data_IF_515609925292
#
_entry.id   IF_515609925292
#
_cell.length_a   1.000
_cell.length_b   1.000
_cell.length_c   1.000
_cell.angle_alpha   90.00
_cell.angle_beta   90.00
_cell.angle_gamma   90.00
#
_symmetry.space_group_name_H-M   'P 1'
#
loop_
_entity.id
_entity.type
_entity.pdbx_description
1 polymer ?
#
# COMPACT_ATOMS: atom_id res chain seq x y z
N UNK A 1 12.17 -22.09 -1.57
CA UNK A 1 11.77 -21.52 -0.26
C UNK A 1 10.00 -21.22 -1.14
N UNK A 2 9.64 -21.42 0.46
CA UNK A 2 8.20 -20.77 0.28
C UNK A 2 7.44 -19.87 -0.13
N UNK A 3 6.91 -19.73 -1.03
CA UNK A 3 6.49 -18.59 -2.27
C UNK A 3 5.39 -17.58 -2.02
N UNK A 4 5.47 -17.75 -0.52
CA UNK A 4 3.78 -17.42 0.09
C UNK A 4 4.56 -16.27 1.06
N UNK A 5 3.60 -15.48 0.41
CA UNK A 5 3.21 -13.80 1.22
C UNK A 5 2.12 -13.89 2.09
N UNK A 6 2.86 -13.11 2.98
CA UNK A 6 1.50 -12.44 4.04
C UNK A 6 1.46 -11.36 4.10
N UNK A 7 0.02 -10.60 4.18
CA UNK A 7 -0.34 -9.41 4.15
C UNK A 7 -0.79 -8.77 5.34
N UNK A 8 -0.52 -7.56 5.81
CA UNK A 8 -1.45 -7.23 6.80
C UNK A 8 -2.20 -5.76 6.33
N UNK A 9 -3.76 -5.91 6.68
CA UNK A 9 -4.01 -4.47 5.88
C UNK A 9 -3.99 -3.43 7.31
N UNK A 10 -2.97 -2.15 7.10
CA UNK A 10 -3.12 -1.33 8.10
C UNK A 10 -3.82 -0.45 8.14
N UNK A 11 -4.51 -0.34 7.37
CA UNK A 11 -5.79 0.68 6.77
C UNK A 11 -6.86 0.26 5.55
N UNK A 12 -7.72 0.92 5.56
CA UNK A 12 -8.86 -0.17 4.53
C UNK A 12 -9.65 1.22 4.35
N UNK A 13 -9.68 2.23 4.78
CA UNK A 13 -10.12 3.73 4.31
C UNK A 13 -9.77 4.18 2.69
N UNK A 14 -10.81 4.96 2.59
CA UNK A 14 -10.41 6.21 1.31
C UNK A 14 -9.77 7.19 1.75
N UNK A 15 -9.44 8.23 1.25
CA UNK A 15 -8.79 9.30 1.20
C UNK A 15 -9.49 10.20 2.62
N UNK A 16 -10.68 10.10 2.72
CA UNK A 16 -10.65 10.32 4.24
C UNK A 16 -10.73 9.84 5.64
N UNK A 17 -10.44 8.40 5.54
CA UNK A 17 -10.83 7.70 6.78
C UNK A 17 -12.41 7.27 7.23
N UNK A 18 -12.12 6.56 8.28
CA UNK A 18 -13.34 6.64 8.39
C UNK A 18 -13.33 6.67 10.24
N UNK A 19 -14.22 7.53 10.86
CA UNK A 19 -14.99 8.29 10.97
C UNK A 19 -14.51 9.56 10.29
N UNK A 20 -14.92 10.04 9.27
CA UNK A 20 -14.88 11.12 8.87
C UNK A 20 -15.02 12.34 9.51
N UNK A 21 -14.22 13.59 8.61
CA UNK A 21 -14.44 14.55 9.69
C UNK A 21 -15.38 15.67 9.10
N UNK A 22 -16.29 15.98 10.70
CA UNK A 22 -17.29 16.81 10.42
C UNK A 22 -18.25 16.04 9.58
N UNK A 23 -18.37 14.33 9.79
CA UNK A 23 -19.61 13.92 9.39
C UNK A 23 -19.68 13.12 10.30
N UNK A 24 -21.67 13.16 10.54
CA UNK A 24 -22.53 12.48 11.33
C UNK A 24 -23.71 11.22 10.63
N UNK A 25 -22.93 10.29 10.53
CA UNK A 25 -23.34 8.91 10.03
C UNK A 25 -23.59 7.83 10.19
N UNK A 26 -24.33 6.94 10.11
CA UNK A 26 -24.20 5.10 10.91
C UNK A 26 -22.90 4.79 10.98
N UNK A 27 -22.18 4.73 10.00
CA UNK A 27 -20.85 4.28 9.50
C UNK A 27 -19.98 4.85 10.59
N UNK A 28 -19.99 6.14 10.72
CA UNK A 28 -18.91 7.06 11.33
C UNK A 28 -19.01 6.63 13.06
N UNK A 29 -20.32 6.92 13.65
CA UNK A 29 -20.46 6.26 14.84
C UNK A 29 -20.71 5.21 15.42
N UNK A 30 -20.70 3.99 13.98
CA UNK A 30 -20.34 2.77 14.62
C UNK A 30 -19.16 2.60 15.78
N UNK A 31 -19.84 1.36 17.01
CA UNK A 31 -18.60 1.70 17.41
C UNK A 31 -17.91 -0.16 17.42
N UNK A 32 -18.26 -0.78 16.55
CA UNK A 32 -17.68 -1.66 16.00
C UNK A 32 -15.82 -1.37 15.60
N UNK A 33 -15.29 -2.24 15.88
CA UNK A 33 -13.33 -1.32 15.59
C UNK A 33 -13.18 -1.06 13.68
N UNK A 34 -13.83 -2.25 13.03
CA UNK A 34 -13.94 -2.86 11.98
C UNK A 34 -14.58 -1.66 10.88
N UNK A 35 -15.31 -0.94 11.77
CA UNK A 35 -15.72 0.63 11.11
C UNK A 35 -14.91 1.67 11.31
N UNK A 36 -13.72 1.68 11.54
CA UNK A 36 -12.56 2.65 12.40
C UNK A 36 -11.72 2.38 11.09
N UNK A 37 -11.48 3.34 10.33
CA UNK A 37 -10.57 2.73 9.08
C UNK A 37 -9.45 3.59 8.88
N UNK A 38 -8.41 3.58 8.96
CA UNK A 38 -6.94 4.84 8.92
C UNK A 38 -7.01 4.82 6.67
N UNK A 39 -6.59 5.38 6.66
CA UNK A 39 -5.94 5.61 4.74
C UNK A 39 -5.73 4.27 4.38
N UNK A 40 -5.95 3.96 3.04
CA UNK A 40 -5.42 2.29 2.47
C UNK A 40 -3.97 2.45 2.62
N UNK A 41 -3.45 0.90 3.23
CA UNK A 41 -2.06 0.67 2.96
C UNK A 41 -1.80 -0.56 4.12
N UNK A 42 -1.44 -1.29 2.99
CA UNK A 42 -0.64 -3.05 2.97
C UNK A 42 0.42 -2.96 3.89
N UNK A 43 0.84 -3.42 4.98
CA UNK A 43 2.33 -4.04 5.30
C UNK A 43 2.56 -5.91 4.39
N UNK A 44 3.59 -6.25 3.53
CA UNK A 44 3.67 -7.23 3.24
C UNK A 44 5.36 -7.87 3.21
N UNK A 45 4.87 -9.03 3.94
CA UNK A 45 5.83 -10.10 4.35
C UNK A 45 6.07 -11.01 3.61
N UNK A 46 7.45 -10.95 2.74
CA UNK A 46 7.33 -11.86 1.67
C UNK A 46 9.15 -12.26 1.59
N UNK A 47 9.17 -13.33 1.25
CA UNK A 47 10.74 -13.86 0.78
C UNK A 47 11.92 -13.45 2.43
N UNK A 48 11.40 -12.50 3.61
CA UNK A 48 12.12 -12.04 4.44
C UNK A 48 12.38 -11.14 4.07
N UNK A 49 11.21 -10.31 3.49
CA UNK A 49 11.55 -9.04 3.58
C UNK A 49 10.47 -8.32 3.90
N UNK A 50 10.36 -7.09 4.30
CA UNK A 50 8.83 -6.41 4.97
C UNK A 50 8.80 -5.12 4.10
N UNK A 51 7.91 -5.06 3.20
CA UNK A 51 7.45 -3.97 2.19
C UNK A 51 6.04 -3.63 2.65
N UNK A 52 6.01 -2.39 2.49
CA UNK A 52 4.94 -1.30 2.77
C UNK A 52 4.36 -0.90 1.19
N UNK A 53 3.13 -1.17 1.22
CA UNK A 53 2.33 -0.17 -0.05
C UNK A 53 1.59 0.84 0.45
N UNK A 54 1.82 1.85 -0.25
CA UNK A 54 1.74 3.25 0.33
C UNK A 54 2.01 3.92 1.86
N UNK A 55 2.19 5.17 1.55
CA UNK A 55 2.63 5.54 2.87
C UNK A 55 1.72 6.82 2.92
N UNK A 56 0.09 7.07 3.16
CA UNK A 56 -0.36 8.13 3.72
C UNK A 56 -0.23 8.55 5.05
N UNK A 57 -1.11 9.96 5.10
CA UNK A 57 -1.07 10.39 6.33
C UNK A 57 -1.21 9.89 7.46
N UNK A 58 -1.73 8.35 7.64
CA UNK A 58 -1.85 7.47 8.68
C UNK A 58 -0.18 7.20 9.01
N UNK A 59 0.50 7.02 7.64
CA UNK A 59 1.77 5.97 8.48
C UNK A 59 2.02 5.66 9.92
N UNK A 60 2.83 6.96 10.63
CA UNK A 60 3.02 6.83 11.77
C UNK A 60 2.06 5.92 12.75
N UNK A 61 0.66 6.16 12.71
CA UNK A 61 -0.11 5.42 13.25
C UNK A 61 -0.28 3.94 13.27
N UNK A 62 -0.20 3.96 12.01
CA UNK A 62 0.05 2.62 11.45
C UNK A 62 1.30 1.49 11.72
N UNK A 63 2.52 2.06 11.51
CA UNK A 63 3.85 1.56 11.99
C UNK A 63 3.83 1.33 13.62
N UNK A 64 3.49 2.50 14.24
CA UNK A 64 3.08 1.97 15.81
C UNK A 64 2.05 1.30 15.95
N UNK A 65 0.65 1.30 15.22
CA UNK A 65 0.16 0.05 16.28
C UNK A 65 0.56 -1.68 15.65
N UNK A 66 1.10 -1.81 14.57
CA UNK A 66 1.40 -3.00 14.62
C UNK A 66 2.95 -3.12 14.60
N UNK A 67 3.51 -2.77 15.76
CA UNK A 67 5.29 -2.66 16.05
C UNK A 67 5.82 -2.62 14.89
N UNK A 68 5.92 -1.96 13.61
CA UNK A 68 6.85 -2.02 12.45
C UNK A 68 7.80 -1.85 12.82
N UNK A 69 9.14 -2.64 13.13
CA UNK A 69 10.94 -1.89 13.38
C UNK A 69 11.48 -2.27 12.28
N UNK A 70 11.23 -2.27 11.27
CA UNK A 70 12.12 -2.16 10.41
C UNK A 70 11.38 -2.01 8.77
N UNK A 71 11.78 -1.22 7.63
CA UNK A 71 10.94 -1.48 6.16
C UNK A 71 12.25 -1.60 5.10
N UNK A 72 11.84 -2.76 4.56
CA UNK A 72 13.28 -2.92 3.28
C UNK A 72 12.61 -2.13 2.10
N UNK A 73 11.32 -1.72 1.79
CA UNK A 73 11.20 -0.73 0.60
C UNK A 73 9.60 -0.48 1.18
N UNK A 74 8.88 0.86 0.18
CA UNK A 74 7.85 1.29 0.30
C UNK A 74 7.45 1.57 -1.77
N UNK A 75 6.54 0.65 -1.47
CA UNK A 75 6.07 0.90 -3.04
C UNK A 75 4.97 1.71 -3.56
N UNK A 76 5.08 2.62 -4.05
CA UNK A 76 4.17 3.69 -4.31
C UNK A 76 3.00 3.18 -5.47
N UNK A 77 1.46 3.44 -4.92
CA UNK A 77 0.76 3.27 -6.41
C UNK A 77 0.63 4.44 -7.42
N UNK A 78 0.02 5.58 -6.30
CA UNK A 78 -0.10 6.51 -7.19
C UNK A 78 0.61 7.82 -6.70
N UNK A 79 0.55 9.23 -7.17
CA UNK A 79 1.34 10.32 -6.40
C UNK A 79 -0.08 11.08 -5.44
N UNK A 80 -1.23 10.41 -5.29
CA UNK A 80 -2.21 10.76 -4.22
C UNK A 80 -1.91 10.92 -2.91
N UNK A 81 -2.82 12.47 -2.19
CA UNK A 81 -1.65 12.71 -1.17
C UNK A 81 -2.19 11.60 0.37
N UNK A 82 -3.21 10.47 0.17
CA UNK A 82 -3.98 9.51 1.02
C UNK A 82 -3.00 8.45 0.45
N UNK A 83 -1.98 8.30 0.06
CA UNK A 83 -1.04 7.37 -0.39
C UNK A 83 0.64 7.65 -0.32
N UNK A 84 0.48 9.12 -0.36
CA UNK A 84 2.33 9.44 0.13
C UNK A 84 2.63 10.40 0.73
N UNK A 85 1.27 10.77 1.50
CA UNK A 85 1.15 11.84 3.01
C UNK A 85 2.01 12.27 4.02
N UNK A 86 2.59 10.75 4.25
CA UNK A 86 3.34 10.12 5.59
C UNK A 86 4.67 9.66 5.17
N UNK A 87 5.10 9.90 3.82
CA UNK A 87 6.59 9.94 3.40
C UNK A 87 7.59 10.88 4.67
N UNK A 88 7.03 12.11 4.97
CA UNK A 88 8.08 12.32 5.92
C UNK A 88 8.34 11.86 7.20
N UNK A 89 7.73 10.84 7.99
CA UNK A 89 7.74 10.14 8.62
C UNK A 89 8.62 8.77 8.76
N UNK A 90 9.69 8.54 7.47
CA UNK A 90 10.17 7.51 7.23
C UNK A 90 11.44 7.88 8.10
N UNK A 91 12.23 8.87 8.18
CA UNK A 91 13.15 9.43 8.75
C UNK A 91 13.13 8.66 9.75
N UNK A 92 12.04 7.98 10.53
CA UNK A 92 12.22 7.94 11.91
C UNK A 92 12.94 6.08 12.00
N UNK A 93 12.69 5.29 10.74
CA UNK A 93 13.43 4.24 9.91
C UNK A 93 14.86 4.57 9.95
N UNK A 94 15.32 5.40 8.89
CA UNK A 94 16.19 5.96 8.84
C UNK A 94 17.19 6.28 10.30
N UNK A 95 16.77 7.19 10.95
CA UNK A 95 17.17 7.64 12.28
C UNK A 95 17.48 5.94 13.14
N UNK A 96 16.40 4.87 13.38
CA UNK A 96 16.46 3.24 13.84
C UNK A 96 17.47 2.75 13.23
N UNK A 97 17.91 2.55 11.90
CA UNK A 97 18.58 1.75 11.24
C UNK A 97 19.92 2.02 10.57
N UNK A 98 20.28 3.48 10.32
CA UNK A 98 21.29 4.40 9.66
C UNK A 98 20.98 3.50 7.99
N UNK A 99 20.04 3.29 7.71
CA UNK A 99 19.62 3.02 5.92
C UNK A 99 18.89 4.20 5.44
N UNK A 100 19.16 3.78 4.08
CA UNK A 100 17.70 4.87 3.09
C UNK A 100 16.71 3.76 3.42
N UNK A 101 15.61 4.38 2.93
CA UNK A 101 14.28 3.24 2.78
C UNK A 101 14.23 3.73 1.55
N UNK A 102 14.01 2.23 0.51
CA UNK A 102 13.82 2.52 -1.12
C UNK A 102 12.55 2.55 -1.07
N UNK A 103 12.27 3.19 -2.03
CA UNK A 103 10.96 4.12 -2.74
C UNK A 103 10.94 3.53 -4.17
N UNK A 104 9.57 2.41 -4.36
CA UNK A 104 9.47 2.21 -5.66
C UNK A 104 8.30 2.90 -6.61
N UNK A 105 8.40 3.60 -7.48
CA UNK A 105 7.17 4.41 -8.12
C UNK A 105 7.57 4.68 -9.39
N UNK A 106 6.31 5.21 -10.11
CA UNK A 106 6.24 5.44 -11.41
C UNK A 106 7.37 6.62 -11.47
N UNK A 107 7.74 6.96 -12.63
CA UNK A 107 8.77 9.00 -12.77
C UNK A 107 7.26 9.82 -12.39
N UNK A 108 5.45 9.57 -12.89
CA UNK A 108 5.06 10.96 -12.82
C UNK A 108 4.87 10.79 -10.91
N UNK A 109 5.20 9.98 -10.69
CA UNK A 109 5.08 9.93 -8.81
C UNK A 109 6.23 10.50 -8.06
N UNK A 110 7.80 10.06 -8.61
CA UNK A 110 8.66 10.27 -8.36
C UNK A 110 8.56 11.85 -8.69
N UNK A 111 8.42 12.60 -9.81
CA UNK A 111 8.25 14.24 -10.01
C UNK A 111 7.13 15.29 -9.24
N UNK A 112 6.24 14.26 -8.81
CA UNK A 112 5.38 14.51 -7.82
C UNK A 112 6.08 14.87 -6.12
N UNK A 113 6.66 13.75 -5.85
CA UNK A 113 7.61 13.72 -4.43
C UNK A 113 8.88 14.78 -4.93
N UNK A 114 9.32 15.20 -5.41
CA UNK A 114 10.37 15.99 -5.43
C UNK A 114 9.84 17.59 -5.73
N UNK A 115 8.42 17.71 -6.16
CA UNK A 115 7.92 19.07 -6.23
C UNK A 115 7.55 19.12 -4.36
N UNK A 116 6.72 17.94 -3.90
CA UNK A 116 6.18 18.17 -2.41
C UNK A 116 7.14 17.64 -1.54
N UNK A 117 8.13 16.97 -1.71
CA UNK A 117 9.63 16.47 -0.72
C UNK A 117 10.47 17.17 -1.11
N UNK A 118 10.92 18.56 -1.65
CA UNK A 118 11.84 19.12 -2.36
C UNK A 118 12.91 19.22 -1.34
N UNK A 119 13.44 19.70 0.08
CA UNK A 119 14.14 19.25 1.22
C UNK A 119 14.76 17.69 0.88
N UNK A 120 13.95 16.46 1.00
CA UNK A 120 14.54 15.30 1.15
C UNK A 120 15.59 15.21 -0.45
N UNK A 121 15.07 15.71 -1.46
CA UNK A 121 15.98 15.31 -2.71
C UNK A 121 17.28 16.33 -2.52
N UNK A 122 17.21 17.49 -1.84
CA UNK A 122 18.12 17.94 -2.01
C UNK A 122 19.76 17.45 -1.62
N UNK A 123 20.57 18.44 -2.57
CA UNK A 123 21.86 17.87 -2.10
C UNK A 123 22.47 18.26 -0.86
N UNK A 124 22.31 19.55 -0.38
CA UNK A 124 22.69 19.93 0.82
C UNK A 124 21.22 19.58 1.37
N UNK A 125 21.09 18.51 2.54
CA UNK A 125 19.97 18.77 3.54
C UNK A 125 20.51 18.89 4.73
N UNK A 126 19.01 19.55 5.63
CA UNK A 126 19.28 19.28 6.72
C UNK A 126 19.85 18.13 7.92
N UNK A 127 20.06 18.40 8.90
CA UNK A 127 20.74 16.93 9.66
C UNK A 127 18.92 16.37 10.35
N UNK A 128 18.65 15.03 9.97
CA UNK A 128 17.03 14.49 10.15
C UNK A 128 16.59 14.91 9.21
N UNK A 129 16.64 15.29 7.82
CA UNK A 129 15.91 15.21 6.64
C UNK A 129 15.93 13.61 6.44
N UNK A 130 14.23 13.23 6.11
CA UNK A 130 14.52 11.51 5.57
C UNK A 130 15.17 11.15 4.43
N UNK A 131 16.12 10.23 4.76
CA UNK A 131 16.50 9.59 3.52
C UNK A 131 16.04 8.55 3.30
N UNK A 132 15.89 8.59 1.31
CA UNK A 132 15.38 7.70 0.71
C UNK A 132 15.89 7.48 -0.72
N UNK A 133 15.94 6.08 -0.93
CA UNK A 133 16.67 6.08 -2.66
C UNK A 133 15.04 5.85 -3.05
N UNK A 134 14.74 6.54 -4.54
CA UNK A 134 13.86 5.73 -5.61
C UNK A 134 14.25 5.85 -6.82
N UNK A 135 13.50 4.51 -6.67
CA UNK A 135 13.62 3.43 -7.38
C UNK A 135 12.30 3.32 -9.07
N UNK A 136 12.85 3.87 -10.34
CA UNK A 136 11.51 4.06 -11.14
C UNK A 136 11.35 2.38 -11.55
N UNK A 137 9.93 2.05 -11.51
CA UNK A 137 9.30 1.15 -11.74
C UNK A 137 8.66 1.01 -13.31
N UNK A 138 9.34 0.88 -13.98
CA UNK A 138 8.38 0.06 -15.41
C UNK A 138 6.98 -0.96 -14.90
N UNK A 139 5.70 -0.49 -15.50
CA UNK A 139 4.81 -1.56 -15.09
C UNK A 139 4.37 -2.29 -16.39
N UNK A 140 5.58 -2.50 -17.05
CA UNK A 140 5.37 -3.66 -18.36
C UNK A 140 5.84 -4.62 -17.84
N UNK A 141 6.78 -4.82 -16.48
CA UNK A 141 7.85 -5.86 -16.03
C UNK A 141 8.06 -5.98 -14.66
N UNK A 142 8.00 -7.40 -14.26
CA UNK A 142 8.36 -7.89 -13.39
C UNK A 142 9.82 -6.67 -12.61
N UNK A 143 9.60 -6.29 -10.97
CA UNK A 143 10.88 -5.66 -10.29
C UNK A 143 11.78 -6.48 -9.29
N UNK A 144 12.81 -6.17 -9.28
CA UNK A 144 13.25 -7.10 -7.95
C UNK A 144 13.40 -6.31 -6.62
N UNK A 145 12.41 -5.92 -5.63
CA UNK A 145 13.44 -5.64 -4.32
C UNK A 145 14.41 -6.23 -3.58
N UNK A 146 15.17 -5.88 -3.36
CA UNK A 146 16.34 -6.52 -2.23
C UNK A 146 15.89 -5.71 -0.72
N UNK A 147 16.96 -5.98 0.26
CA UNK A 147 17.02 -5.80 1.36
C UNK A 147 17.49 -4.54 1.48
N UNK A 148 17.01 -3.52 2.20
CA UNK A 148 17.81 -2.29 2.85
C UNK A 148 19.15 -2.73 2.91
N UNK A 149 19.46 -3.64 4.21
CA UNK A 149 20.65 -3.62 4.31
C UNK A 149 22.02 -3.62 3.38
N UNK A 150 22.05 -3.77 2.27
CA UNK A 150 22.82 -3.66 1.27
C UNK A 150 22.65 -2.24 1.03
N UNK A 151 22.22 -1.02 1.49
CA UNK A 151 22.27 0.09 1.22
C UNK A 151 23.29 0.70 1.91
N UNK A 152 24.22 2.07 1.39
CA UNK A 152 25.29 2.58 2.55
C UNK A 152 24.35 2.75 3.42
N UNK A 153 25.46 2.69 4.71
CA UNK A 153 24.87 3.33 5.95
C UNK A 153 24.79 4.54 5.69
N UNK A 154 24.36 5.14 6.38
CA UNK A 154 24.13 6.50 6.63
C UNK A 154 25.15 7.13 8.16
N UNK A 155 25.78 8.32 7.19
CA UNK A 155 27.03 8.72 8.32
C UNK A 155 26.42 9.83 9.57
N UNK A 156 27.18 9.55 10.59
CA UNK A 156 26.84 10.64 11.61
C UNK A 156 26.64 12.01 10.98
N UNK A 157 26.84 12.21 10.05
CA UNK A 157 27.23 13.97 10.00
C UNK A 157 26.10 14.34 9.40
N UNK A 158 24.82 13.34 8.98
CA UNK A 158 23.42 13.75 8.77
C UNK A 158 22.93 13.54 9.99
N UNK A 159 23.71 13.53 10.62
CA UNK A 159 22.40 13.35 12.29
C UNK A 159 21.39 11.96 12.16
N UNK A 160 22.19 10.69 11.70
CA UNK A 160 21.72 9.61 12.09
C UNK A 160 22.24 8.69 12.69
N UNK A 161 22.55 8.77 14.01
CA UNK A 161 23.47 8.04 15.21
C UNK A 161 23.04 7.39 16.07
N UNK A 162 22.06 7.18 15.87
CA UNK A 162 21.30 6.69 17.40
C UNK A 162 20.91 4.75 17.31
N UNK A 163 21.62 3.88 16.42
CA UNK A 163 21.79 3.09 16.18
C UNK A 163 21.77 1.94 17.52
N UNK A 164 20.63 1.38 17.62
CA UNK A 164 20.39 0.31 18.77
C UNK A 164 19.53 -0.63 18.36
N UNK A 165 19.01 -0.65 16.80
CA UNK A 165 18.55 -2.19 16.35
C UNK A 165 19.29 -3.17 16.40
N UNK A 166 19.07 -4.99 16.46
CA UNK A 166 19.15 -5.75 15.98
C UNK A 166 19.33 -6.10 14.89
N UNK A 167 20.43 -6.33 13.94
CA UNK A 167 20.96 -6.74 12.85
C UNK A 167 19.95 -6.90 11.77
N UNK A 168 19.78 -6.54 10.90
CA UNK A 168 18.71 -6.88 9.61
C UNK A 168 18.02 -8.01 9.66
N UNK A 169 17.06 -8.40 9.61
CA UNK A 169 16.74 -9.56 9.49
C UNK A 169 16.87 -10.66 8.31
N UNK A 170 17.07 -9.93 7.51
CA UNK A 170 17.23 -10.88 6.20
C UNK A 170 18.08 -10.08 4.99
N UNK A 171 19.53 -9.62 5.89
CA UNK A 171 20.64 -8.89 4.35
C UNK A 171 20.60 -9.11 3.31
N UNK A 172 20.48 -11.02 2.88
CA UNK A 172 20.81 -10.99 1.35
C UNK A 172 19.39 -11.61 0.78
N UNK A 173 18.58 -11.24 1.31
CA UNK A 173 16.84 -11.21 0.52
C UNK A 173 16.85 -10.38 -0.66
N UNK A 174 16.34 -10.96 -1.67
CA UNK A 174 15.51 -10.61 -2.64
C UNK A 174 13.97 -11.23 -3.21
N UNK A 175 13.38 -10.34 -3.83
CA UNK A 175 12.06 -10.96 -4.16
C UNK A 175 11.59 -10.00 -5.05
N UNK A 176 10.61 -11.06 -6.36
CA UNK A 176 10.40 -10.50 -7.71
C UNK A 176 9.09 -10.26 -7.10
N UNK A 177 8.78 -8.75 -7.24
CA UNK A 177 7.23 -7.79 -7.40
C UNK A 177 6.64 -7.69 -8.69
N UNK A 178 5.61 -8.20 -9.24
CA UNK A 178 5.02 -8.21 -10.13
C UNK A 178 4.00 -7.00 -10.30
N UNK A 179 4.48 -5.99 -11.20
CA UNK A 179 3.50 -4.26 -10.93
C UNK A 179 2.27 -4.85 -11.47
N UNK A 180 0.87 -4.52 -11.38
CA UNK A 180 -0.43 -4.53 -12.91
C UNK A 180 -0.64 -2.94 -12.93
N UNK A 181 -0.35 -2.54 -14.16
CA UNK A 181 -1.07 -1.61 -14.62
C UNK A 181 -2.86 -1.39 -14.42
N UNK A 182 -3.39 -0.19 -14.10
CA UNK A 182 -4.05 0.51 -14.28
C UNK A 182 -4.92 1.91 -14.39
N UNK A 183 -6.29 2.08 -14.42
CA UNK A 183 -6.09 3.76 -14.11
C UNK A 183 -7.23 4.30 -13.06
N UNK A 184 -6.70 5.35 -12.47
CA UNK A 184 -7.68 6.02 -11.47
C UNK A 184 -9.08 6.20 -12.00
N UNK A 185 -9.14 6.44 -13.50
CA UNK A 185 -10.42 7.13 -14.28
C UNK A 185 -10.57 6.36 -15.84
N UNK A 186 -11.96 6.05 -16.14
CA UNK A 186 -12.36 5.98 -17.34
C UNK A 186 -11.56 6.31 -18.30
N UNK A 187 -11.46 7.66 -18.02
CA UNK A 187 -10.67 8.67 -19.40
C UNK A 187 -9.13 8.45 -19.28
N UNK A 188 -8.75 7.74 -18.41
CA UNK A 188 -6.86 7.42 -18.60
C UNK A 188 -6.48 8.34 -17.53
N UNK A 189 -6.99 9.30 -17.35
CA UNK A 189 -5.92 10.74 -16.79
C UNK A 189 -5.12 10.39 -15.60
N UNK A 190 -4.71 9.08 -14.82
CA UNK A 190 -4.13 8.98 -13.67
C UNK A 190 -3.98 7.49 -13.49
N UNK A 191 -2.26 7.29 -13.78
CA UNK A 191 -1.89 5.59 -13.86
C UNK A 191 -1.84 5.57 -12.43
N UNK A 192 -2.03 4.16 -11.77
CA UNK A 192 -2.45 3.65 -10.84
C UNK A 192 -1.72 2.09 -11.11
N UNK A 193 -0.61 1.68 -10.04
CA UNK A 193 0.12 0.15 -9.98
C UNK A 193 -0.61 -0.29 -8.85
N UNK A 194 -1.19 -1.69 -9.03
CA UNK A 194 -1.31 -2.36 -8.05
C UNK A 194 0.20 -3.40 -8.00
N UNK A 195 0.13 -4.44 -7.26
CA UNK A 195 1.69 -5.19 -7.18
C UNK A 195 1.01 -6.51 -6.40
N UNK A 196 1.59 -7.53 -7.09
CA UNK A 196 1.68 -9.00 -7.28
C UNK A 196 2.29 -9.35 -6.34
N UNK A 197 2.64 -9.99 -4.83
CA UNK A 197 3.20 -10.80 -4.21
C UNK A 197 3.59 -12.19 -4.30
N UNK A 198 4.02 -13.12 -5.30
CA UNK A 198 3.51 -14.65 -5.09
C UNK A 198 2.23 -14.81 -5.73
N UNK A 199 1.91 -15.07 -4.55
CA UNK A 199 0.14 -15.75 -4.54
C UNK A 199 -0.89 -14.73 -3.87
N UNK A 200 -0.20 -13.55 -3.77
CA UNK A 200 -1.50 -12.41 -3.24
C UNK A 200 -1.24 -10.96 -4.40
N UNK A 201 -2.09 -10.71 -4.85
CA UNK A 201 -2.39 -9.42 -5.39
C UNK A 201 -3.09 -8.98 -4.52
N UNK A 202 -2.56 -7.37 -4.68
CA UNK A 202 -3.20 -6.20 -4.28
C UNK A 202 -3.24 -4.70 -5.02
N UNK A 203 -4.72 -4.59 -4.98
CA UNK A 203 -4.50 -3.24 -5.78
C UNK A 203 -5.56 -2.36 -5.12
N UNK A 204 -5.26 -1.15 -4.90
CA UNK A 204 -6.47 -0.15 -5.09
C UNK A 204 -5.99 1.09 -5.88
N UNK A 205 -7.19 1.75 -5.81
CA UNK A 205 -7.51 3.12 -6.61
C UNK A 205 -7.76 2.51 -8.44
N UNK A 206 -7.87 1.30 -8.14
CA UNK A 206 -7.74 0.93 -10.01
C UNK A 206 -9.42 0.77 -10.48
N UNK A 207 -10.05 1.95 -11.07
CA UNK A 207 -11.21 1.81 -11.75
C UNK A 207 -11.43 0.91 -12.87
N UNK A 208 -9.96 0.63 -13.30
CA UNK A 208 -9.95 -0.13 -14.53
C UNK A 208 -8.93 -0.87 -14.82
N UNK A 209 -8.42 -2.29 -15.43
CA UNK A 209 -6.89 -2.12 -15.96
C UNK A 209 -7.30 -1.41 -17.04
N UNK A 210 -5.41 -1.56 -17.25
CA UNK A 210 -4.86 -0.98 -18.51
C UNK A 210 -5.56 -1.97 -19.77
N UNK A 211 -5.01 -3.28 -20.03
CA UNK A 211 -5.07 -4.32 -21.11
C UNK A 211 -5.81 -5.75 -20.56
N UNK A 212 -5.65 -6.79 -21.34
CA UNK A 212 -5.64 -7.91 -21.03
C UNK A 212 -4.80 -8.65 -19.96
N UNK A 213 -4.00 -8.08 -20.48
CA UNK A 213 -2.00 -8.80 -20.47
C UNK A 213 -2.28 -8.53 -18.87
N UNK A 214 -2.62 -7.32 -18.34
CA UNK A 214 -2.47 -6.91 -16.77
C UNK A 214 -3.59 -8.38 -16.18
N UNK A 215 -4.91 -8.57 -16.43
CA UNK A 215 -5.01 -9.76 -15.72
C UNK A 215 -4.40 -11.23 -15.85
N UNK A 216 -3.85 -10.88 -17.36
CA UNK A 216 -3.29 -12.27 -16.89
C UNK A 216 -1.74 -12.62 -16.24
N UNK A 217 -1.49 -11.58 -15.71
CA UNK A 217 -0.59 -11.23 -14.44
C UNK A 217 -1.04 -11.78 -12.75
N UNK A 218 -2.60 -11.62 -13.08
CA UNK A 218 -3.32 -12.34 -11.66
C UNK A 218 -3.57 -13.71 -11.66
N UNK A 219 -3.58 -14.19 -12.88
CA UNK A 219 -3.82 -15.60 -12.81
C UNK A 219 -2.72 -16.61 -12.34
N UNK A 220 -3.51 -17.26 -10.98
CA UNK A 220 -3.27 -18.16 -10.08
C UNK A 220 -3.02 -17.64 -8.59
N UNK A 221 -3.19 -16.16 -8.36
CA UNK A 221 -3.04 -15.75 -7.00
C UNK A 221 -4.33 -16.57 -6.29
N UNK A 222 -3.91 -17.06 -4.84
CA UNK A 222 -5.16 -17.05 -3.77
C UNK A 222 -5.44 -16.15 -3.40
N UNK A 223 -4.82 -14.80 -2.97
CA UNK A 223 -6.09 -14.29 -2.85
C UNK A 223 -5.61 -12.83 -3.63
N UNK A 224 -7.28 -11.80 -3.60
CA UNK A 224 -6.72 -10.84 -4.08
C UNK A 224 -7.95 -9.23 -3.56
N UNK A 225 -7.20 -8.12 -4.15
CA UNK A 225 -7.74 -7.46 -3.30
C UNK A 225 -8.22 -5.95 -4.15
N UNK A 226 -9.59 -5.47 -3.93
CA UNK A 226 -9.61 -3.93 -4.56
C UNK A 226 -10.18 -3.22 -4.29
N UNK A 227 -10.15 -1.74 -4.28
CA UNK A 227 -10.86 -1.08 -3.72
C UNK A 227 -12.42 -0.88 -4.14
N UNK A 228 -13.11 -0.57 -3.36
CA UNK A 228 -14.48 -0.11 -3.75
C UNK A 228 -14.86 0.85 -2.61
N UNK A 229 -15.55 2.24 -2.99
CA UNK A 229 -16.00 3.38 -2.51
C UNK A 229 -17.73 3.60 -1.72
N UNK A 230 -18.30 2.85 -2.83
CA UNK A 230 -19.72 2.77 -2.75
C UNK A 230 -20.10 1.54 -3.78
N UNK A 231 -21.57 1.50 -3.49
CA UNK A 231 -22.44 0.41 -4.07
C UNK A 231 -22.98 0.90 -5.02
N UNK A 232 -22.82 2.02 -5.62
CA UNK A 232 -23.32 2.52 -7.08
C UNK A 232 -22.32 3.20 -8.08
N UNK A 233 -22.31 3.21 -9.24
CA UNK A 233 -21.37 3.86 -10.21
C UNK A 233 -19.87 5.77 -9.34
N UNK A 234 -19.23 5.40 -9.68
CA UNK A 234 -18.23 6.40 -9.51
C UNK A 234 -17.17 6.81 -10.56
N UNK A 235 -16.32 7.83 -10.67
CA UNK A 235 -15.98 8.33 -11.87
C UNK A 235 -14.66 7.59 -11.41
N UNK A 236 -14.32 7.62 -10.55
CA UNK A 236 -12.93 7.14 -10.45
C UNK A 236 -12.80 6.11 -9.65
N UNK A 237 -13.71 5.49 -9.24
CA UNK A 237 -13.43 3.79 -8.49
C UNK A 237 -14.10 2.92 -8.94
N UNK A 238 -14.21 1.53 -9.20
CA UNK A 238 -15.24 0.69 -9.27
C UNK A 238 -16.74 0.79 -7.95
N UNK A 239 -17.38 0.67 -8.87
CA UNK A 239 -18.95 0.08 -8.43
C UNK A 239 -18.87 -1.02 -7.84
N UNK A 240 -19.46 -1.92 -6.67
CA UNK A 240 -19.58 -2.85 -6.11
C UNK A 240 -19.77 -4.07 -7.07
N UNK A 241 -20.49 -3.70 -7.81
CA UNK A 241 -21.29 -4.68 -9.03
C UNK A 241 -19.52 -4.73 -10.02
N UNK A 242 -19.27 -3.55 -10.31
CA UNK A 242 -17.64 -3.76 -10.85
C UNK A 242 -16.04 -4.67 -10.38
N UNK A 243 -16.55 -4.65 -8.86
CA UNK A 243 -15.77 -4.79 -7.84
C UNK A 243 -15.96 -6.87 -8.17
N UNK A 244 -17.32 -6.87 -7.92
CA UNK A 244 -17.48 -8.04 -7.82
C UNK A 244 -17.52 -9.01 -9.57
N UNK A 245 -17.50 -8.83 -10.19
CA UNK A 245 -17.35 -8.79 -11.86
C UNK A 245 -15.96 -9.00 -11.98
N UNK A 246 -15.21 -8.16 -11.43
CA UNK A 246 -13.37 -8.51 -11.55
C UNK A 246 -13.02 -9.46 -10.74
N UNK A 247 -13.52 -10.02 -9.54
CA UNK A 247 -13.45 -10.90 -8.50
C UNK A 247 -13.58 -12.40 -9.03
N UNK A 248 -14.65 -12.18 -9.75
CA UNK A 248 -15.25 -13.55 -10.50
C UNK A 248 -14.28 -13.69 -11.54
N UNK A 249 -14.23 -12.55 -12.30
CA UNK A 249 -13.23 -12.99 -13.49
C UNK A 249 -11.55 -13.46 -12.96
N UNK A 250 -11.20 -12.56 -11.87
CA UNK A 250 -9.96 -13.46 -11.30
C UNK A 250 -9.91 -14.65 -10.65
N UNK A 251 -10.75 -15.00 -10.12
CA UNK A 251 -10.96 -16.60 -9.52
C UNK A 251 -10.12 -17.05 -8.52
N UNK A 252 -9.35 -15.90 -7.64
CA UNK A 252 -8.94 -16.77 -6.43
C UNK A 252 -9.46 -17.16 -5.30
N UNK A 253 -9.38 -17.41 -4.33
CA UNK A 253 -9.63 -18.34 -3.44
C UNK A 253 -10.52 -17.24 -2.46
N UNK A 254 -9.77 -16.00 -2.15
CA UNK A 254 -10.31 -15.30 -1.20
C UNK A 254 -10.15 -13.76 -1.80
N UNK A 255 -11.15 -13.26 -1.75
CA UNK A 255 -11.36 -11.82 -2.40
C UNK A 255 -11.22 -10.98 -0.95
N UNK A 256 -10.55 -9.57 -0.96
CA UNK A 256 -10.85 -8.57 -0.96
C UNK A 256 -11.60 -6.97 -0.94
N UNK A 257 -12.25 -6.68 -0.64
CA UNK A 257 -12.57 -4.69 -0.70
C UNK A 257 -12.00 -4.16 0.51
N UNK A 258 -11.24 -3.31 -0.41
CA UNK A 258 -10.43 -1.98 0.65
C UNK A 258 -10.88 -0.63 0.06
N UNK A 259 -10.34 0.19 0.72
CA UNK A 259 -10.69 1.80 0.00
C UNK A 259 -11.93 1.71 0.61
N UNK A 260 -12.96 1.58 1.57
CA UNK A 260 -14.07 1.69 2.10
C UNK A 260 -14.08 2.57 2.38
N UNK A 261 -15.36 3.17 1.92
CA UNK A 261 -15.63 5.20 2.11
C UNK A 261 -16.99 5.23 3.17
N UNK A 262 -17.37 6.04 4.42
CA UNK A 262 -18.47 6.22 5.09
C UNK A 262 -20.16 6.03 3.97
N UNK A 263 -19.70 6.04 2.61
CA UNK A 263 -21.50 5.98 2.15
C UNK A 263 -21.40 4.11 1.92
N UNK A 264 -20.29 3.52 2.27
CA UNK A 264 -20.72 2.04 2.57
C UNK A 264 -21.80 1.46 3.53
N UNK A 265 -22.59 0.18 3.81
CA UNK A 265 -23.07 -0.05 5.00
C UNK A 265 -22.15 -0.29 6.00
N UNK A 266 -22.36 -0.01 7.17
CA UNK A 266 -21.60 -0.69 8.45
C UNK A 266 -20.80 -2.43 8.16
N UNK A 267 -20.01 -2.77 8.37
CA UNK A 267 -18.94 -3.92 8.32
C UNK A 267 -19.91 -4.94 7.92
N UNK A 268 -20.69 -5.51 9.39
CA UNK A 268 -21.42 -6.72 9.40
C UNK A 268 -22.19 -7.08 8.00
N UNK A 269 -23.43 -5.70 8.18
CA UNK A 269 -24.68 -5.47 7.02
C UNK A 269 -23.90 -5.48 5.64
N UNK A 270 -22.83 -5.01 5.43
CA UNK A 270 -21.95 -5.36 3.93
C UNK A 270 -21.41 -6.44 3.57
N UNK A 271 -20.48 -7.34 4.70
CA UNK A 271 -20.06 -8.68 4.72
C UNK A 271 -21.27 -9.35 4.24
N UNK A 272 -22.42 -9.14 4.79
CA UNK A 272 -23.60 -9.99 4.54
C UNK A 272 -24.45 -9.94 3.46
N UNK A 273 -23.65 -8.74 2.38
CA UNK A 273 -23.92 -8.31 0.61
C UNK A 273 -23.32 -8.89 -0.32
N UNK A 274 -22.44 -9.58 0.67
CA UNK A 274 -21.24 -10.30 -0.14
C UNK A 274 -21.41 -11.62 -0.74
N UNK A 275 -20.82 -12.46 -1.87
CA UNK A 275 -20.72 -13.49 -1.81
C UNK A 275 -19.71 -14.42 -0.74
N UNK A 276 -19.84 -15.27 -0.67
CA UNK A 276 -19.24 -16.14 0.26
C UNK A 276 -17.72 -16.07 0.64
N UNK A 277 -16.89 -16.03 -0.37
CA UNK A 277 -15.23 -15.96 -0.89
C UNK A 277 -15.14 -14.03 -1.11
N UNK A 278 -15.71 -12.75 -0.86
CA UNK A 278 -15.42 -12.01 -0.63
C UNK A 278 -15.86 -11.05 0.48
N UNK A 279 -14.71 -10.53 1.30
CA UNK A 279 -14.63 -10.09 2.14
C UNK A 279 -14.02 -8.27 2.39
N UNK A 280 -15.61 -7.39 3.14
CA UNK A 280 -14.39 -5.98 3.44
C UNK A 280 -13.44 -6.25 4.79
N UNK A 281 -12.06 -5.59 3.82
CA UNK A 281 -10.90 -5.52 4.52
C UNK A 281 -10.98 -4.91 6.23
N UNK A 282 -10.85 -5.19 6.69
CA UNK A 282 -10.34 -4.04 8.65
C UNK A 282 -9.30 -3.91 8.37
N UNK A 283 -8.56 -2.93 9.36
CA UNK A 283 -7.55 -2.76 9.65
C UNK A 283 -6.83 -3.96 10.71
N UNK A 284 -5.81 -4.24 10.47
CA UNK A 284 -5.15 -5.11 10.91
C UNK A 284 -5.38 -6.58 10.80
N UNK A 285 -6.29 -6.82 10.00
CA UNK A 285 -6.56 -8.06 8.70
C UNK A 285 -5.35 -8.59 8.43
N UNK A 286 -5.17 -9.96 8.49
CA UNK A 286 -3.96 -10.61 8.12
C UNK A 286 -3.97 -11.69 7.00
N UNK A 287 -3.78 -11.71 5.93
CA UNK A 287 -3.94 -12.74 4.76
C UNK A 287 -2.79 -13.08 4.61
N UNK A 288 -3.16 -14.46 3.72
CA UNK A 288 -1.77 -15.42 3.45
C UNK A 288 -0.80 -16.14 4.51
N UNK A 289 0.45 -16.28 4.35
CA UNK A 289 1.19 -16.70 5.31
C UNK A 289 1.20 -18.42 5.01
#
# INVERSE_FOLDING_TARGET
MDNKAKLTFLGTGTSSGIPMIARDCAVCRSADPRDKRLRASVLVEYGGLTILVDAGPDFRTQMLQHDVRHLDAILLTHNHKDHTGGLDDIRAFNLAEAHPVNIFCEPYVETTLRREYGYAFAEEKYPGAPEWRVHLIDASAPFTVHSNANEDILSWEHGFGYHHLPPHPAPDSAVEVVPIHGWHHREKKTSVLGYRFGNIAYLTDIKMLDSEAEFEKLKGVEYVTLGCVKIGDHHSHPSLQETLDFFERVGARESYITHLSHQLPRHEEFAAMLPPHVHPAWDGLVIGG
#
